data_IF_526333760917
#
_entry.id   IF_526333760917
#
_cell.length_a   1.000
_cell.length_b   1.000
_cell.length_c   1.000
_cell.angle_alpha   90.00
_cell.angle_beta   90.00
_cell.angle_gamma   90.00
#
_symmetry.space_group_name_H-M   'P 1'
#
loop_
_entity.id
_entity.type
_entity.pdbx_description
1 polymer ?
#
# COMPACT_ATOMS: atom_id res chain seq x y z
N UNK A 1 -10.32 9.92 -12.09
CA UNK A 1 -11.12 9.01 -13.55
C UNK A 1 -12.79 8.65 -12.72
N UNK A 2 -13.74 8.91 -13.42
CA UNK A 2 -14.79 8.46 -12.87
C UNK A 2 -15.63 6.93 -13.67
N UNK A 3 -14.43 6.10 -14.08
CA UNK A 3 -14.56 5.14 -15.05
C UNK A 3 -14.35 3.59 -14.63
N UNK A 4 -15.35 3.46 -13.78
CA UNK A 4 -15.95 2.01 -13.12
C UNK A 4 -14.77 1.13 -12.31
N UNK A 5 -13.86 1.94 -11.95
CA UNK A 5 -12.17 1.04 -11.57
C UNK A 5 -11.71 2.15 -10.33
N UNK A 6 -11.65 1.01 -9.02
CA UNK A 6 -10.98 2.14 -7.79
C UNK A 6 -9.80 2.59 -8.61
N UNK A 7 -9.56 4.07 -7.62
CA UNK A 7 -7.89 4.18 -7.50
C UNK A 7 -7.25 3.23 -6.33
N UNK A 8 -6.20 2.99 -6.86
CA UNK A 8 -5.70 1.97 -5.76
C UNK A 8 -4.38 2.93 -5.18
N UNK A 9 -4.33 3.00 -4.56
CA UNK A 9 -2.88 3.23 -3.31
C UNK A 9 -2.65 1.83 -2.19
N UNK A 10 -1.03 2.08 -2.79
CA UNK A 10 -0.15 1.00 -2.08
C UNK A 10 0.95 1.73 -0.97
N UNK A 11 0.99 1.33 0.28
CA UNK A 11 2.04 2.21 1.07
C UNK A 11 2.41 0.88 1.70
N UNK A 12 3.82 0.56 1.88
CA UNK A 12 4.75 0.14 2.17
C UNK A 12 5.94 0.67 3.33
N UNK A 13 5.76 0.46 4.48
CA UNK A 13 6.58 0.70 5.55
C UNK A 13 5.71 2.27 6.16
N UNK A 14 4.37 1.92 6.28
CA UNK A 14 3.45 3.08 6.40
C UNK A 14 3.59 3.78 7.60
N UNK A 15 3.59 2.92 8.43
CA UNK A 15 3.68 3.84 9.77
C UNK A 15 2.50 3.91 10.41
N UNK A 16 2.46 5.33 10.42
CA UNK A 16 1.24 5.72 10.59
C UNK A 16 0.46 6.01 9.17
N UNK A 17 0.70 5.98 8.04
CA UNK A 17 -0.39 5.58 6.54
C UNK A 17 -0.60 6.85 6.03
N UNK A 18 0.36 8.12 6.66
CA UNK A 18 0.50 9.61 6.20
C UNK A 18 -0.06 9.40 4.59
N UNK A 19 1.13 9.48 4.09
CA UNK A 19 1.28 8.76 2.43
C UNK A 19 -0.29 8.41 1.80
N UNK A 20 -0.46 7.30 1.84
CA UNK A 20 -1.96 6.73 1.75
C UNK A 20 -3.18 7.37 1.90
N UNK A 21 -3.44 7.93 3.15
CA UNK A 21 -4.34 8.95 3.43
C UNK A 21 -3.94 10.37 2.80
N UNK A 22 -3.33 10.69 2.77
CA UNK A 22 -3.07 11.62 2.03
C UNK A 22 -3.46 11.85 -0.20
N UNK A 23 -2.92 10.79 -0.38
CA UNK A 23 -3.48 9.93 -1.79
C UNK A 23 -4.77 9.84 -1.54
N UNK A 24 -5.79 9.63 -0.75
CA UNK A 24 -7.04 9.09 -1.25
C UNK A 24 -7.64 10.32 -0.80
N UNK A 25 -7.30 10.78 0.23
CA UNK A 25 -8.23 12.41 0.31
C UNK A 25 -8.17 13.04 -0.64
N UNK A 26 -6.75 13.36 -1.27
CA UNK A 26 -6.22 14.30 -2.73
C UNK A 26 -6.72 13.76 -3.69
N UNK A 27 -7.53 12.40 -3.79
CA UNK A 27 -8.07 11.84 -4.87
C UNK A 27 -9.88 11.57 -4.76
N UNK A 28 -10.47 11.78 -3.42
CA UNK A 28 -11.88 11.93 -3.22
C UNK A 28 -11.65 13.57 -3.12
N UNK A 29 -11.46 14.41 -2.93
CA UNK A 29 -11.34 16.30 -3.02
C UNK A 29 -11.78 16.08 -4.47
N UNK A 30 -10.79 15.26 -5.49
CA UNK A 30 -10.94 15.77 -7.22
C UNK A 30 -12.04 14.97 -8.20
N UNK A 31 -12.31 13.99 -7.33
CA UNK A 31 -13.23 12.93 -7.88
C UNK A 31 -13.98 12.11 -6.39
N UNK A 32 -15.07 13.17 -5.67
CA UNK A 32 -15.81 13.10 -4.70
C UNK A 32 -16.88 12.24 -4.81
N UNK A 33 -17.45 10.97 -6.23
CA UNK A 33 -17.78 10.11 -6.30
C UNK A 33 -17.06 8.75 -6.91
N UNK A 34 -15.88 9.14 -6.97
CA UNK A 34 -14.64 8.27 -7.24
C UNK A 34 -14.44 7.14 -5.97
N UNK A 35 -14.36 5.65 -6.70
CA UNK A 35 -14.06 4.76 -5.71
C UNK A 35 -12.26 4.10 -5.85
N UNK A 36 -11.62 4.50 -4.75
CA UNK A 36 -10.79 4.00 -4.37
C UNK A 36 -10.57 2.53 -3.29
N UNK A 37 -9.17 2.54 -3.35
CA UNK A 37 -8.99 1.26 -2.53
C UNK A 37 -7.67 1.26 -1.91
N UNK A 38 -7.08 1.00 -0.56
CA UNK A 38 -5.76 1.45 -0.11
C UNK A 38 -5.79 -0.35 0.38
N UNK A 39 -4.09 -0.08 0.20
CA UNK A 39 -3.21 -1.72 1.02
C UNK A 39 -2.16 -0.60 1.57
N UNK A 40 -2.27 -1.34 2.92
CA UNK A 40 -1.06 -0.29 3.37
C UNK A 40 -0.41 -1.46 4.59
N UNK A 41 1.00 -1.42 4.74
CA UNK A 41 1.93 -2.46 4.97
C UNK A 41 2.57 -1.90 6.36
N UNK A 42 2.50 -2.24 7.50
CA UNK A 42 3.61 -2.14 8.92
C UNK A 42 4.15 -3.17 9.57
N UNK A 43 5.20 -3.30 9.74
CA UNK A 43 6.11 -4.15 10.30
C UNK A 43 5.96 -4.61 11.62
N UNK A 44 5.79 -3.61 12.61
CA UNK A 44 5.76 -3.24 14.00
C UNK A 44 4.06 -2.93 14.41
N UNK A 45 3.94 -3.87 15.09
CA UNK A 45 2.57 -4.41 15.63
C UNK A 45 1.95 -3.02 16.45
N UNK A 46 3.01 -2.41 17.45
CA UNK A 46 2.42 -0.72 17.71
C UNK A 46 2.27 0.01 16.83
N UNK A 47 2.71 0.33 15.64
CA UNK A 47 2.58 1.02 14.19
C UNK A 47 1.45 0.38 13.68
N UNK A 48 1.39 -0.26 13.58
CA UNK A 48 0.23 -1.02 12.79
C UNK A 48 -1.53 -0.59 13.67
N UNK A 49 -1.30 -0.85 14.80
CA UNK A 49 -2.39 0.12 15.60
C UNK A 49 -2.91 1.07 15.09
N UNK A 50 -1.45 2.03 15.83
CA UNK A 50 -1.58 3.54 15.12
C UNK A 50 -2.38 3.61 13.88
N UNK A 51 -1.68 3.19 12.34
CA UNK A 51 -2.00 2.85 11.58
C UNK A 51 -3.85 2.69 11.36
N UNK A 52 -4.17 1.74 11.82
CA UNK A 52 -5.27 1.24 12.31
C UNK A 52 -6.36 2.66 12.43
N UNK A 53 -6.23 3.07 13.95
CA UNK A 53 -6.45 4.40 14.52
C UNK A 53 -6.57 5.44 12.96
N UNK A 54 -6.08 5.56 12.25
CA UNK A 54 -5.47 6.69 11.62
C UNK A 54 -6.60 6.43 10.20
N UNK A 55 -6.34 5.05 9.80
CA UNK A 55 -7.39 4.95 8.93
C UNK A 55 -8.81 5.17 9.39
N UNK A 56 -9.57 4.95 10.30
CA UNK A 56 -10.86 5.06 11.07
C UNK A 56 -10.80 6.68 10.97
N UNK A 57 -9.65 7.23 11.34
CA UNK A 57 -9.85 8.55 11.60
C UNK A 57 -10.41 9.26 10.83
N UNK A 58 -9.79 8.94 9.30
CA UNK A 58 -9.74 9.43 7.95
C UNK A 58 -11.08 9.05 7.55
N UNK A 59 -11.54 8.30 8.13
CA UNK A 59 -12.75 7.73 7.18
C UNK A 59 -12.56 6.82 6.19
N UNK A 60 -11.49 6.41 5.67
CA UNK A 60 -10.96 5.43 4.79
C UNK A 60 -11.37 3.89 4.98
N UNK A 61 -12.61 4.26 4.31
CA UNK A 61 -13.38 2.69 4.70
C UNK A 61 -12.77 1.25 3.90
N UNK A 62 -12.63 1.18 2.46
CA UNK A 62 -11.92 0.71 1.83
C UNK A 62 -10.55 0.26 1.65
N UNK A 63 -10.10 -0.35 2.90
CA UNK A 63 -8.42 -0.37 2.75
C UNK A 63 -8.45 -1.67 3.52
N UNK A 64 -7.00 -2.24 2.80
CA UNK A 64 -6.29 -3.79 3.56
C UNK A 64 -4.97 -3.19 4.39
N UNK A 65 -5.35 -3.94 5.67
CA UNK A 65 -4.66 -3.45 6.48
C UNK A 65 -3.26 -4.35 6.83
N UNK A 66 -1.98 -4.41 6.48
CA UNK A 66 -1.44 -5.70 6.66
C UNK A 66 -0.13 -5.40 7.29
N UNK A 67 0.03 -6.66 8.60
CA UNK A 67 1.03 -6.40 9.72
C UNK A 67 2.32 -7.65 9.17
N UNK A 68 3.55 -7.34 8.82
CA UNK A 68 4.36 -7.73 8.27
C UNK A 68 5.69 -6.91 7.85
N UNK A 69 7.02 -7.55 7.99
CA UNK A 69 7.84 -6.69 7.18
C UNK A 69 7.79 -7.32 5.86
N UNK A 70 8.14 -5.99 4.96
CA UNK A 70 8.11 -7.05 3.23
C UNK A 70 9.83 -6.93 3.29
N UNK A 71 10.49 -7.87 2.73
CA UNK A 71 11.28 -8.53 1.75
C UNK A 71 11.39 -8.67 0.18
N UNK A 72 12.77 -8.68 -0.14
CA UNK A 72 12.87 -9.22 -1.22
C UNK A 72 12.56 -10.75 -1.37
N UNK A 73 12.62 -11.79 -0.65
CA UNK A 73 12.03 -12.79 -0.55
C UNK A 73 11.60 -13.19 0.52
N UNK A 74 9.99 -13.92 0.75
CA UNK A 74 9.73 -14.43 1.65
C UNK A 74 9.96 -15.93 2.65
N UNK A 75 10.25 -15.47 3.74
CA UNK A 75 10.71 -16.46 4.58
C UNK A 75 9.62 -16.47 6.21
N UNK A 76 9.12 -17.68 6.18
CA UNK A 76 8.09 -17.29 7.38
C UNK A 76 7.04 -16.59 7.51
N UNK A 77 7.18 -15.50 8.55
CA UNK A 77 5.72 -14.47 8.22
C UNK A 77 6.23 -13.17 7.67
N UNK A 78 7.33 -13.58 6.83
CA UNK A 78 7.67 -12.25 5.87
C UNK A 78 6.94 -11.65 4.92
N UNK A 79 6.25 -10.76 4.55
CA UNK A 79 5.32 -10.24 3.10
C UNK A 79 6.60 -9.85 2.14
N UNK A 80 6.26 -10.46 0.60
CA UNK A 80 7.34 -9.85 -0.05
C UNK A 80 6.15 -8.92 -1.38
N UNK A 81 6.88 -7.69 -1.62
CA UNK A 81 5.83 -6.73 -2.21
C UNK A 81 5.34 -7.62 -3.78
N UNK A 82 5.97 -8.32 -4.22
CA UNK A 82 4.91 -9.34 -4.97
C UNK A 82 3.54 -10.07 -4.54
N UNK A 83 4.01 -9.95 -3.19
CA UNK A 83 2.35 -10.97 -2.67
C UNK A 83 1.40 -9.46 -2.06
N UNK A 84 1.67 -8.65 -1.99
CA UNK A 84 0.98 -7.00 -1.75
C UNK A 84 0.68 -7.01 -3.06
N UNK A 85 1.45 -7.09 -4.25
CA UNK A 85 0.53 -6.42 -5.71
C UNK A 85 -0.32 -7.43 -6.16
N UNK A 86 -0.02 -8.58 -6.01
CA UNK A 86 -0.51 -9.60 -6.97
C UNK A 86 -1.83 -10.03 -6.95
N UNK A 87 -2.76 -9.74 -5.30
CA UNK A 87 -4.35 -9.35 -5.76
C UNK A 87 -4.65 -8.33 -6.58
N UNK A 88 -4.09 -7.25 -7.09
CA UNK A 88 -4.35 -5.84 -7.32
C UNK A 88 -4.17 -5.94 -8.68
N UNK A 89 -5.45 -5.41 -9.34
CA UNK A 89 -5.07 -5.03 -11.22
C UNK A 89 -3.96 -4.49 -11.26
N UNK A 90 -3.92 -3.36 -10.57
CA UNK A 90 -3.45 -1.83 -10.92
C UNK A 90 -3.00 -1.22 -9.63
N UNK A 91 -2.16 -0.63 -9.65
CA UNK A 91 -1.60 0.57 -8.54
C UNK A 91 -1.68 1.59 -9.13
N UNK A 92 -2.24 2.68 -8.98
CA UNK A 92 -2.26 4.64 -9.16
C UNK A 92 -1.01 4.94 -8.64
N UNK A 93 -0.85 4.47 -7.08
CA UNK A 93 -0.06 5.21 -6.07
C UNK A 93 1.04 4.29 -5.14
N UNK A 94 1.80 4.54 -5.34
CA UNK A 94 3.21 3.45 -4.79
C UNK A 94 4.07 3.79 -4.16
N UNK A 95 3.76 4.18 -2.60
CA UNK A 95 4.87 4.99 -1.57
C UNK A 95 5.54 3.76 -0.64
N UNK A 96 6.69 3.43 -0.82
CA UNK A 96 7.74 2.58 -0.57
C UNK A 96 8.58 3.27 0.34
N UNK A 97 8.67 3.24 1.78
CA UNK A 97 9.48 3.74 2.62
C UNK A 97 9.91 2.73 3.76
N UNK A 98 10.92 1.43 3.31
CA UNK A 98 10.90 0.52 3.78
C UNK A 98 12.13 0.24 3.92
N UNK A 99 13.01 1.13 4.93
CA UNK A 99 13.96 0.93 5.77
C UNK A 99 15.18 0.00 5.36
N UNK A 100 15.90 0.12 4.65
CA UNK A 100 17.49 -0.82 4.24
C UNK A 100 17.39 -1.68 3.30
N UNK A 101 15.68 -2.15 2.79
CA UNK A 101 15.38 -2.72 2.07
C UNK A 101 15.08 -2.46 0.54
N UNK A 102 15.04 -1.12 0.10
CA UNK A 102 14.43 -0.88 -1.19
C UNK A 102 15.19 -1.33 -2.27
N UNK A 103 16.43 -1.24 -2.06
CA UNK A 103 17.36 -1.53 -2.92
C UNK A 103 17.25 -3.29 -3.39
N UNK A 104 16.91 -3.69 -2.32
CA UNK A 104 16.68 -5.35 -2.92
C UNK A 104 15.68 -5.53 -3.68
N UNK A 105 14.60 -4.63 -2.76
CA UNK A 105 13.47 -5.05 -3.49
C UNK A 105 13.31 -5.02 -4.48
N UNK A 106 13.97 -3.60 -5.31
CA UNK A 106 14.01 -3.23 -6.99
C UNK A 106 14.97 -4.04 -7.77
N UNK A 107 15.98 -4.54 -7.25
CA UNK A 107 17.19 -5.44 -7.77
C UNK A 107 16.21 -6.66 -8.28
N UNK A 108 15.23 -7.13 -7.76
CA UNK A 108 14.79 -8.52 -7.82
C UNK A 108 13.84 -8.01 -9.26
N UNK A 109 14.60 -8.61 -9.96
CA UNK A 109 13.27 -7.96 -11.53
C UNK A 109 12.18 -8.66 -11.57
N UNK A 110 11.71 -9.90 -10.93
CA UNK A 110 10.59 -10.22 -10.64
C UNK A 110 9.21 -9.04 -10.03
N UNK A 111 9.91 -8.72 -9.08
CA UNK A 111 9.68 -7.54 -8.39
C UNK A 111 9.23 -6.45 -9.75
N UNK A 112 9.97 -5.88 -10.40
CA UNK A 112 10.02 -4.38 -10.71
C UNK A 112 9.00 -5.40 -11.94
N UNK A 113 9.05 -6.52 -12.50
CA UNK A 113 8.31 -6.76 -13.66
C UNK A 113 6.67 -6.51 -13.41
N UNK A 114 6.70 -7.02 -12.15
CA UNK A 114 5.10 -6.88 -11.49
C UNK A 114 5.05 -5.39 -11.45
N UNK A 115 5.33 -4.44 -11.27
CA UNK A 115 5.42 -3.42 -10.76
C UNK A 115 4.85 -2.32 -11.97
N UNK A 116 5.88 -2.89 -13.07
CA UNK A 116 5.57 -2.59 -14.36
C UNK A 116 4.45 -3.22 -15.41
N UNK A 117 3.61 -4.38 -14.76
CA UNK A 117 2.53 -4.76 -15.36
C UNK A 117 1.37 -3.93 -14.26
N UNK A 118 1.50 -2.97 -13.40
CA UNK A 118 0.27 -2.63 -12.87
C UNK A 118 -0.06 -1.52 -13.83
#
# INVERSE_FOLDING_TARGET
>A
RSRGRPYTVVEVGSSFGVWGVRAVAAYRRRFPLGAYRMVAVEALPHRHRQLQQNIAANNIRNATLLLGEVLAEGRGATLTLRAVLSPLDRVDYLDLDIQGHELAIFADARTMADVNAK
#
